data_IF_130456901900
#
_entry.id   IF_130456901900
#
_cell.length_a   1.000
_cell.length_b   1.000
_cell.length_c   1.000
_cell.angle_alpha   90.00
_cell.angle_beta   90.00
_cell.angle_gamma   90.00
#
_symmetry.space_group_name_H-M   'P 1'
#
loop_
_entity.id
_entity.type
_entity.pdbx_description
1 polymer ?
#
# COMPACT_ATOMS: atom_id res chain seq x y z
N UNK A 1 1.29 2.24 8.40
CA UNK A 1 0.80 1.76 9.41
C UNK A 1 1.15 2.32 10.65
N UNK A 2 2.45 1.89 10.62
CA UNK A 2 3.18 2.70 12.03
C UNK A 2 3.11 4.13 12.64
N UNK A 3 3.18 5.18 11.38
CA UNK A 3 2.50 6.39 11.32
C UNK A 3 1.22 6.49 12.01
N UNK A 4 0.72 6.08 11.36
CA UNK A 4 -0.73 6.28 12.05
C UNK A 4 -0.66 5.86 13.35
N UNK A 5 0.07 4.55 13.71
CA UNK A 5 -0.33 4.28 15.38
C UNK A 5 0.25 5.55 16.32
N UNK A 6 1.38 5.84 15.64
CA UNK A 6 2.22 7.15 16.72
C UNK A 6 1.42 8.77 16.47
N UNK A 7 0.96 8.67 15.29
CA UNK A 7 0.34 10.53 15.29
C UNK A 7 -0.94 10.50 14.83
N UNK A 8 -1.57 9.17 15.10
CA UNK A 8 -3.34 9.24 14.93
C UNK A 8 -3.56 9.74 13.50
N UNK A 9 -4.78 9.66 13.35
CA UNK A 9 -5.81 10.34 11.91
C UNK A 9 -5.54 11.85 11.93
N UNK A 10 -5.20 12.57 13.02
CA UNK A 10 -5.02 13.99 13.17
C UNK A 10 -3.89 14.43 13.27
N UNK A 11 -3.18 13.23 13.66
CA UNK A 11 -1.72 14.47 13.57
C UNK A 11 -1.16 15.10 12.69
N UNK A 12 -1.59 14.81 11.45
CA UNK A 12 -0.94 15.06 10.40
C UNK A 12 -1.65 16.60 9.53
N UNK A 13 -2.72 16.80 10.45
CA UNK A 13 -3.92 18.14 9.98
C UNK A 13 -2.40 19.63 9.72
N UNK A 14 -2.50 20.16 8.75
CA UNK A 14 -1.50 21.39 8.50
C UNK A 14 -0.53 21.01 8.51
N UNK A 15 0.07 19.70 8.50
CA UNK A 15 1.64 19.26 8.10
C UNK A 15 1.70 18.66 6.82
N UNK A 16 3.31 18.91 6.48
CA UNK A 16 3.84 18.28 5.29
C UNK A 16 4.83 16.76 5.95
N UNK A 17 4.89 15.70 5.45
CA UNK A 17 5.24 15.05 6.20
C UNK A 17 6.76 14.69 4.69
N UNK A 18 7.79 14.51 5.37
CA UNK A 18 9.22 14.68 4.52
C UNK A 18 10.04 13.37 4.91
N UNK A 19 10.26 12.55 4.30
CA UNK A 19 10.05 11.12 4.39
C UNK A 19 12.19 11.19 4.04
N UNK A 20 13.18 11.05 5.01
CA UNK A 20 14.39 11.02 4.61
C UNK A 20 14.97 9.93 5.27
N UNK A 21 16.45 9.96 5.03
CA UNK A 21 17.52 8.87 5.75
C UNK A 21 17.64 7.80 5.06
N UNK A 22 18.66 7.21 5.90
CA UNK A 22 19.34 6.11 5.01
C UNK A 22 18.70 4.81 5.12
N UNK A 23 17.17 4.59 5.79
CA UNK A 23 16.14 3.78 5.57
C UNK A 23 15.18 4.12 4.38
N UNK A 24 14.98 5.22 4.37
CA UNK A 24 14.13 5.75 3.10
C UNK A 24 14.70 5.33 1.75
N UNK A 25 15.91 5.50 1.63
CA UNK A 25 16.92 5.38 0.78
C UNK A 25 17.07 3.98 0.26
N UNK A 26 16.55 3.23 0.88
CA UNK A 26 16.69 1.54 0.46
C UNK A 26 15.05 1.34 -0.15
N UNK A 27 14.36 1.90 0.33
CA UNK A 27 12.60 1.98 -0.59
C UNK A 27 12.49 2.15 -1.85
N UNK A 28 12.14 1.30 -2.50
CA UNK A 28 11.75 1.71 -4.09
C UNK A 28 10.11 2.02 -4.13
N UNK A 29 10.31 2.55 -5.49
CA UNK A 29 9.32 4.12 -5.57
C UNK A 29 8.03 3.33 -5.43
N UNK A 30 7.31 2.20 -5.47
CA UNK A 30 6.24 1.95 -5.50
C UNK A 30 5.54 1.73 -3.52
N UNK A 31 7.04 0.98 -2.80
CA UNK A 31 6.70 1.40 -1.53
C UNK A 31 6.73 2.72 -0.68
N UNK A 32 7.10 3.84 -1.37
CA UNK A 32 7.16 5.20 -1.08
C UNK A 32 5.69 5.51 -1.55
N UNK A 33 5.54 5.19 -2.52
CA UNK A 33 3.93 5.33 -3.07
C UNK A 33 2.72 4.50 -2.04
N UNK A 34 2.96 4.09 -1.51
CA UNK A 34 2.45 3.27 -0.51
C UNK A 34 2.36 4.36 0.80
N UNK A 35 3.31 4.76 1.68
CA UNK A 35 3.78 5.98 2.43
C UNK A 35 3.07 6.80 1.99
N UNK A 36 3.53 7.77 1.45
CA UNK A 36 3.00 8.52 0.59
C UNK A 36 1.21 8.47 0.20
N UNK A 37 0.87 7.70 -0.21
CA UNK A 37 -0.98 7.49 -0.33
C UNK A 37 -1.69 7.37 1.15
N UNK A 38 -0.85 6.71 2.32
CA UNK A 38 -1.57 6.92 3.18
C UNK A 38 -1.20 7.85 3.93
N UNK A 39 -0.42 9.23 3.62
CA UNK A 39 -0.73 10.36 4.02
C UNK A 39 -2.03 10.97 4.13
N UNK A 40 -3.45 10.37 3.24
CA UNK A 40 -4.15 10.97 3.65
C UNK A 40 -5.07 10.55 4.56
N UNK A 41 -4.44 8.98 5.30
CA UNK A 41 -5.24 8.22 6.49
C UNK A 41 -4.77 9.14 7.84
N UNK A 42 -3.43 10.31 7.82
CA UNK A 42 -2.97 10.81 8.92
C UNK A 42 -3.37 12.13 8.85
N UNK A 43 -4.29 12.64 7.97
CA UNK A 43 -4.55 13.80 7.71
C UNK A 43 -3.59 15.04 7.03
N UNK A 44 -2.38 14.59 6.49
CA UNK A 44 -1.56 15.41 5.98
C UNK A 44 -2.02 15.97 5.03
N UNK A 45 -1.19 17.23 4.91
CA UNK A 45 -1.37 18.68 3.35
C UNK A 45 -0.95 17.48 2.42
N UNK A 46 0.57 17.39 2.08
CA UNK A 46 1.36 16.02 1.59
C UNK A 46 2.01 15.21 2.63
N UNK A 47 2.62 14.47 1.80
CA UNK A 47 4.08 13.93 2.05
C UNK A 47 4.78 13.63 0.73
N UNK A 48 6.34 13.34 1.07
CA UNK A 48 7.34 13.60 0.19
C UNK A 48 8.46 12.50 0.29
N UNK A 49 8.84 12.17 -0.74
CA UNK A 49 10.42 11.45 -0.31
C UNK A 49 11.56 12.37 -1.96
N UNK A 50 12.86 12.38 -1.03
CA UNK A 50 13.18 12.74 -2.15
C UNK A 50 13.74 11.97 -3.41
N UNK A 51 13.84 12.65 -4.35
CA UNK A 51 14.20 12.26 -5.53
C UNK A 51 15.63 11.92 -6.03
N UNK A 52 15.63 10.52 -5.59
CA UNK A 52 17.51 9.79 -5.22
C UNK A 52 17.07 8.77 -6.47
N UNK A 53 18.56 8.18 -6.27
CA UNK A 53 18.51 6.94 -7.29
C UNK A 53 17.41 5.82 -7.44
N UNK A 54 16.68 5.79 -6.33
CA UNK A 54 15.57 4.46 -6.74
C UNK A 54 14.68 5.35 -7.81
N UNK A 55 14.39 6.63 -7.29
CA UNK A 55 13.57 7.77 -8.48
C UNK A 55 14.11 6.86 -9.55
N UNK A 56 15.43 7.84 -10.00
CA UNK A 56 16.06 7.45 -11.59
C UNK A 56 15.85 5.75 -11.50
N UNK A 57 16.15 4.98 -10.91
CA UNK A 57 15.73 3.59 -11.48
C UNK A 57 14.14 3.43 -11.44
N UNK A 58 13.35 3.37 -11.25
CA UNK A 58 12.04 3.69 -11.84
C UNK A 58 11.66 4.95 -12.67
N UNK A 59 11.80 5.67 -12.98
CA UNK A 59 12.10 6.63 -13.98
C UNK A 59 12.77 5.66 -15.18
N UNK A 60 14.04 5.06 -15.31
CA UNK A 60 13.87 4.46 -16.43
C UNK A 60 13.31 3.36 -16.70
N UNK A 61 12.61 2.18 -15.63
CA UNK A 61 12.00 1.31 -16.35
C UNK A 61 10.56 1.94 -16.91
N UNK A 62 10.09 3.39 -16.66
CA UNK A 62 9.41 4.03 -17.64
C UNK A 62 9.03 4.40 -18.57
N UNK A 63 10.88 3.95 -19.27
CA UNK A 63 11.24 4.74 -20.38
C UNK A 63 11.63 6.31 -20.10
N UNK A 64 11.78 7.15 -19.21
CA UNK A 64 11.32 8.61 -18.95
C UNK A 64 12.88 9.17 -18.30
N UNK A 65 14.12 8.08 -18.00
CA UNK A 65 15.34 8.56 -17.83
C UNK A 65 15.91 9.75 -17.80
N UNK A 66 15.34 10.42 -18.86
CA UNK A 66 15.67 11.78 -19.41
C UNK A 66 15.15 13.12 -18.71
N UNK A 67 14.16 12.69 -18.37
CA UNK A 67 13.49 13.28 -17.28
C UNK A 67 13.52 13.48 -15.75
N UNK A 68 14.42 12.30 -15.89
CA UNK A 68 15.15 12.67 -13.90
C UNK A 68 15.77 13.67 -13.44
N UNK A 69 15.01 14.30 -12.23
CA UNK A 69 16.36 15.49 -11.59
C UNK A 69 16.17 14.98 -10.36
N UNK A 70 17.82 14.88 -9.67
CA UNK A 70 18.29 14.95 -8.35
C UNK A 70 17.52 16.07 -7.70
N UNK A 71 16.59 15.65 -6.40
CA UNK A 71 15.75 16.70 -5.63
C UNK A 71 16.30 15.92 -3.77
N UNK A 72 16.77 16.71 -3.29
CA UNK A 72 16.92 16.06 -1.93
C UNK A 72 16.83 17.53 -0.92
N UNK A 73 16.81 16.66 0.63
CA UNK A 73 17.12 17.90 1.19
C UNK A 73 17.90 19.16 0.96
N UNK A 74 18.09 20.24 1.54
CA UNK A 74 18.93 21.07 1.66
C UNK A 74 19.86 20.58 3.07
N UNK A 75 21.38 20.54 3.49
CA UNK A 75 21.91 20.40 4.20
C UNK A 75 21.71 21.15 4.91
N UNK A 76 21.35 22.47 5.41
CA UNK A 76 20.95 22.70 6.32
C UNK A 76 19.34 23.01 6.94
N UNK A 77 18.21 22.12 5.70
CA UNK A 77 16.77 22.31 6.25
C UNK A 77 16.43 22.23 7.34
N UNK A 78 15.31 22.77 8.37
CA UNK A 78 15.11 23.27 9.66
C UNK A 78 13.87 21.93 9.61
N UNK A 79 13.14 21.58 10.34
CA UNK A 79 12.18 20.89 10.21
C UNK A 79 11.30 21.28 11.87
N UNK A 80 9.62 21.22 12.09
CA UNK A 80 9.31 21.76 13.11
C UNK A 80 9.42 20.67 14.67
N UNK A 81 9.30 19.36 13.84
CA UNK A 81 9.37 18.42 14.35
C UNK A 81 10.06 16.73 13.30
N UNK A 82 10.90 16.26 13.77
CA UNK A 82 11.15 15.36 13.46
C UNK A 82 11.04 13.61 14.21
N UNK A 83 10.38 12.65 13.90
CA UNK A 83 9.86 11.47 13.68
C UNK A 83 11.02 10.58 13.64
N UNK A 84 12.13 9.48 14.40
CA UNK A 84 12.72 8.71 13.66
C UNK A 84 11.93 7.36 14.13
N UNK A 85 12.13 6.70 12.90
CA UNK A 85 11.37 5.22 13.11
C UNK A 85 12.68 4.54 12.62
N UNK A 86 13.17 3.30 13.20
CA UNK A 86 13.87 2.22 12.36
C UNK A 86 12.78 1.36 11.96
N UNK A 87 13.30 1.51 11.00
CA UNK A 87 12.78 0.55 9.73
C UNK A 87 12.82 -1.13 10.46
N UNK A 88 14.14 -1.68 10.47
CA UNK A 88 14.23 -2.90 11.20
C UNK A 88 13.76 -2.87 12.21
N UNK A 89 13.26 -2.59 12.85
CA UNK A 89 12.12 -2.69 14.17
C UNK A 89 10.67 -3.13 13.54
N UNK A 90 10.19 -2.69 12.78
CA UNK A 90 8.64 -3.04 12.16
C UNK A 90 8.75 -4.36 12.06
N UNK A 91 7.01 -4.49 12.62
CA UNK A 91 6.71 -6.05 12.58
C UNK A 91 5.34 -5.68 11.95
N UNK A 92 5.00 -7.03 11.39
CA UNK A 92 3.61 -6.92 10.55
C UNK A 92 2.46 -6.03 11.55
N UNK A 93 1.90 -5.32 10.95
CA UNK A 93 0.65 -4.48 11.31
C UNK A 93 -0.69 -4.48 10.79
N UNK A 94 -1.91 -4.78 11.62
CA UNK A 94 -3.37 -4.56 11.25
C UNK A 94 -4.13 -3.42 11.43
N UNK A 95 -4.38 -2.66 10.88
CA UNK A 95 -5.49 -1.61 11.39
C UNK A 95 -6.77 -2.00 10.92
N UNK A 96 -7.31 -2.20 12.83
CA UNK A 96 -8.57 -2.72 13.52
C UNK A 96 -9.92 -2.30 13.50
N UNK A 97 -10.56 -2.61 12.79
CA UNK A 97 -12.07 -1.54 13.00
C UNK A 97 -12.32 -0.78 14.20
N UNK A 98 -13.11 0.39 14.27
CA UNK A 98 -13.24 1.26 13.25
C UNK A 98 -12.52 2.21 12.60
N UNK A 99 -11.66 2.48 12.57
CA UNK A 99 -10.09 3.78 12.42
C UNK A 99 -9.40 3.29 11.84
N UNK A 100 -8.89 3.49 11.11
CA UNK A 100 -7.10 3.26 10.15
C UNK A 100 -5.72 3.84 11.50
N UNK A 101 -6.12 4.01 12.36
CA UNK A 101 -5.62 4.24 13.59
C UNK A 101 -5.81 3.59 14.37
N UNK A 102 -6.08 2.60 15.04
CA UNK A 102 -6.59 1.45 15.53
C UNK A 102 -5.57 0.64 15.38
N UNK A 103 -4.38 0.31 15.31
CA UNK A 103 -3.20 -0.10 14.52
C UNK A 103 -2.71 -1.14 15.54
N UNK A 104 -2.44 -2.25 15.41
CA UNK A 104 -2.09 -3.63 16.26
C UNK A 104 -0.87 -4.33 15.93
N UNK A 105 -0.15 -5.31 16.49
CA UNK A 105 0.87 -5.81 15.84
C UNK A 105 -0.37 -7.11 15.15
N UNK A 106 -0.02 -8.09 14.19
CA UNK A 106 -0.47 -9.01 13.68
C UNK A 106 -0.57 -10.03 14.90
N UNK A 107 -0.13 -10.28 15.53
CA UNK A 107 0.63 -10.71 16.80
C UNK A 107 -1.00 -10.74 17.80
N UNK A 108 -0.89 -10.24 17.80
CA UNK A 108 -2.15 -9.73 19.29
C UNK A 108 -3.65 -9.63 18.56
N UNK A 109 -3.69 -9.57 17.26
CA UNK A 109 -5.36 -9.80 16.58
C UNK A 109 -5.75 -11.06 17.20
N UNK A 110 -6.86 -11.52 17.14
CA UNK A 110 -7.60 -12.60 17.54
C UNK A 110 -7.83 -13.04 15.77
N UNK A 111 -8.09 -14.18 15.76
CA UNK A 111 -8.23 -14.76 14.59
C UNK A 111 -9.94 -14.99 14.16
N UNK A 112 -10.23 -14.11 13.66
CA UNK A 112 -11.63 -14.14 13.49
C UNK A 112 -12.21 -14.74 12.12
N UNK A 113 -13.64 -15.13 12.25
CA UNK A 113 -13.87 -15.41 10.53
C UNK A 113 -14.05 -14.43 9.50
N UNK A 114 -13.07 -14.37 8.42
CA UNK A 114 -13.32 -13.43 7.26
C UNK A 114 -14.51 -13.67 6.13
N UNK A 115 -15.47 -12.91 5.84
CA UNK A 115 -16.41 -13.31 4.87
C UNK A 115 -16.06 -12.78 3.93
N UNK A 116 -14.77 -11.21 3.81
CA UNK A 116 -14.72 -10.63 2.56
C UNK A 116 -12.93 -10.39 2.34
N UNK A 117 -12.35 -10.38 1.72
CA UNK A 117 -11.52 -10.14 1.15
C UNK A 117 -11.21 -9.26 -0.22
N UNK A 118 -10.32 -8.26 -0.02
CA UNK A 118 -9.98 -7.10 -1.07
C UNK A 118 -8.20 -6.87 -0.75
N UNK A 119 -7.97 -7.35 -1.97
CA UNK A 119 -6.74 -6.73 -2.19
C UNK A 119 -6.55 -5.56 -3.12
N UNK A 120 -5.58 -5.17 -3.08
CA UNK A 120 -5.10 -4.44 -4.32
C UNK A 120 -5.34 -2.60 -3.97
N UNK A 121 -6.03 -1.84 -4.77
CA UNK A 121 -6.53 -0.59 -4.72
C UNK A 121 -5.50 0.29 -5.00
N UNK A 122 -5.51 1.54 -4.50
CA UNK A 122 -4.79 2.79 -5.24
C UNK A 122 -2.94 2.57 -3.78
N UNK A 123 -3.25 1.82 -2.63
CA UNK A 123 -2.54 2.22 -2.03
C UNK A 123 -1.35 0.60 -2.00
N UNK A 124 -1.65 -0.58 -2.32
CA UNK A 124 -1.09 -1.59 -2.44
C UNK A 124 -1.52 -2.63 -3.78
N UNK A 125 -1.05 -2.10 -5.09
CA UNK A 125 -1.70 -2.54 -6.19
C UNK A 125 -0.39 -2.43 -7.57
N UNK A 126 0.54 -2.33 -6.43
CA UNK A 126 1.72 -2.33 -7.73
C UNK A 126 1.94 -3.38 -8.54
N UNK A 127 2.55 -3.67 -9.38
CA UNK A 127 2.87 -5.16 -10.21
C UNK A 127 3.73 -5.89 -9.07
N UNK A 128 4.75 -5.63 -8.54
CA UNK A 128 5.09 -6.38 -7.15
C UNK A 128 4.27 -6.81 -6.15
N UNK A 129 3.76 -5.85 -5.50
CA UNK A 129 2.26 -6.31 -4.41
C UNK A 129 1.48 -7.15 -5.05
N UNK A 130 0.74 -7.56 -6.23
CA UNK A 130 0.02 -8.18 -6.64
C UNK A 130 0.60 -9.65 -7.24
N UNK A 131 1.99 -9.66 -7.90
CA UNK A 131 2.32 -10.45 -8.00
C UNK A 131 2.69 -11.53 -7.40
N UNK A 132 3.36 -10.71 -6.01
CA UNK A 132 3.35 -11.66 -4.55
C UNK A 132 2.46 -12.11 -3.84
N UNK A 133 1.06 -11.58 -4.07
CA UNK A 133 -0.25 -11.75 -3.83
C UNK A 133 -0.44 -13.12 -4.71
N UNK A 134 -0.08 -13.12 -5.84
CA UNK A 134 -0.47 -14.25 -7.02
C UNK A 134 0.10 -15.46 -6.59
N UNK A 135 1.58 -15.34 -6.54
CA UNK A 135 2.18 -16.37 -6.10
C UNK A 135 2.06 -17.34 -4.48
N UNK A 136 1.71 -16.50 -3.40
CA UNK A 136 0.79 -16.59 -2.23
C UNK A 136 -0.67 -17.76 -2.37
N UNK A 137 -1.57 -17.26 -3.54
CA UNK A 137 -2.45 -18.08 -4.01
C UNK A 137 -2.29 -19.46 -5.14
N UNK A 138 -1.09 -18.96 -5.62
CA UNK A 138 -0.80 -20.68 -6.27
C UNK A 138 -0.96 -22.08 -5.91
N UNK A 139 -1.69 -22.80 -6.08
CA UNK A 139 -2.39 -24.16 -6.13
C UNK A 139 -2.72 -23.96 -4.82
N UNK A 140 -3.53 -22.80 -4.52
CA UNK A 140 -4.72 -22.80 -3.52
C UNK A 140 -5.93 -22.49 -4.24
N UNK A 141 -7.15 -22.45 -2.71
CA UNK A 141 -7.91 -21.96 -3.84
C UNK A 141 -8.63 -21.32 -2.78
N UNK A 142 -9.69 -20.22 -2.76
CA UNK A 142 -10.50 -19.29 -1.92
C UNK A 142 -11.57 -19.99 -1.48
N UNK A 143 -11.56 -19.81 0.05
CA UNK A 143 -12.87 -20.83 1.03
C UNK A 143 -14.13 -20.12 0.37
N UNK A 144 -15.07 -21.34 -0.14
CA UNK A 144 -16.66 -21.30 -0.31
C UNK A 144 -17.23 -20.01 -0.32
N UNK A 145 -17.06 -19.91 0.80
CA UNK A 145 -17.49 -18.38 1.85
C UNK A 145 -17.08 -17.15 2.14
N UNK A 146 -15.59 -17.44 1.52
CA UNK A 146 -15.11 -16.24 1.21
C UNK A 146 -15.36 -15.07 -0.23
N UNK A 147 -16.02 -13.99 -0.57
CA UNK A 147 -15.64 -13.44 -1.54
C UNK A 147 -14.54 -12.71 -1.28
N UNK A 148 -13.88 -12.99 -2.51
CA UNK A 148 -12.07 -12.40 -2.71
C UNK A 148 -12.40 -11.66 -3.69
N UNK A 149 -11.45 -10.61 -3.85
CA UNK A 149 -11.34 -9.59 -4.83
C UNK A 149 -10.34 -8.34 -5.42
N UNK A 150 -9.84 -8.34 -5.67
CA UNK A 150 -8.36 -7.63 -6.73
C UNK A 150 -8.33 -6.63 -7.33
N UNK A 151 -8.54 -5.50 -7.22
CA UNK A 151 -8.29 -4.40 -8.04
C UNK A 151 -6.69 -3.88 -8.00
N UNK A 152 -6.24 -3.39 -9.12
CA UNK A 152 -4.82 -3.29 -9.76
C UNK A 152 -4.48 -1.73 -9.87
N UNK A 153 -3.57 -1.40 -9.72
CA UNK A 153 -3.44 -0.10 -9.67
C UNK A 153 -3.23 0.56 -11.19
N UNK A 154 -3.54 -0.29 -12.30
CA UNK A 154 -3.05 0.74 -13.68
C UNK A 154 -3.50 -0.28 -14.49
N UNK A 155 -3.76 1.03 -15.54
CA UNK A 155 -3.51 -0.30 -16.92
C UNK A 155 -2.46 -1.36 -17.46
N UNK A 156 -0.99 -0.50 -17.36
CA UNK A 156 0.09 -1.09 -17.65
C UNK A 156 0.48 -1.87 -16.78
N UNK A 157 -0.08 -1.74 -15.33
CA UNK A 157 0.41 -2.92 -14.60
C UNK A 157 -0.12 -4.07 -14.51
N UNK A 158 -1.64 -3.77 -15.04
CA UNK A 158 -2.86 -4.84 -15.47
C UNK A 158 -2.28 -5.68 -16.56
N UNK A 159 -2.02 -5.21 -17.58
CA UNK A 159 -1.21 -5.52 -18.86
C UNK A 159 -0.42 -6.60 -18.29
N UNK A 160 0.75 -5.93 -17.69
CA UNK A 160 2.45 -7.16 -16.84
C UNK A 160 1.73 -8.25 -16.58
N UNK A 161 1.05 -7.81 -15.65
CA UNK A 161 0.26 -8.93 -14.76
C UNK A 161 -0.09 -9.98 -15.75
N UNK A 162 -0.97 -9.75 -16.73
CA UNK A 162 -1.45 -10.88 -16.98
C UNK A 162 -0.36 -11.36 -18.44
N UNK A 163 0.53 -10.99 -19.20
CA UNK A 163 1.41 -11.37 -19.95
C UNK A 163 1.95 -12.52 -18.95
N UNK A 164 2.50 -12.14 -18.27
CA UNK A 164 3.45 -12.89 -16.97
C UNK A 164 3.00 -14.01 -16.38
N UNK A 165 1.16 -14.17 -16.07
CA UNK A 165 0.30 -14.98 -15.85
C UNK A 165 0.05 -15.20 -14.96
N UNK A 166 0.12 -13.61 -13.88
CA UNK A 166 -0.32 -13.68 -12.70
C UNK A 166 -1.48 -13.61 -12.19
N UNK A 167 -2.30 -12.89 -13.23
CA UNK A 167 -3.70 -13.17 -13.34
C UNK A 167 -4.37 -13.92 -13.58
N UNK A 168 -3.70 -14.70 -13.84
CA UNK A 168 -4.36 -16.31 -14.21
C UNK A 168 -4.31 -17.04 -12.85
N UNK A 169 -3.06 -16.91 -12.40
CA UNK A 169 -2.85 -17.72 -10.84
C UNK A 169 -3.72 -17.19 -9.98
N UNK A 170 -5.19 -16.02 -9.98
CA UNK A 170 -5.59 -15.60 -9.12
C UNK A 170 -7.04 -15.61 -9.42
N UNK A 171 -6.94 -15.61 -10.75
CA UNK A 171 -8.28 -16.03 -11.40
C UNK A 171 -8.79 -17.78 -11.21
N UNK A 172 -7.25 -19.00 -11.26
CA UNK A 172 -7.74 -20.41 -10.78
C UNK A 172 -8.07 -20.47 -9.12
N UNK A 173 -7.63 -19.46 -8.65
CA UNK A 173 -7.57 -19.19 -7.19
C UNK A 173 -9.23 -19.28 -6.72
N UNK A 174 -10.04 -18.29 -7.64
CA UNK A 174 -11.56 -17.66 -7.29
C UNK A 174 -11.17 -16.69 -7.11
N UNK A 175 -10.06 -15.81 -7.35
CA UNK A 175 -9.98 -14.27 -6.78
C UNK A 175 -10.59 -13.49 -8.24
N UNK A 176 -11.74 -12.58 -7.81
CA UNK A 176 -12.29 -11.96 -9.13
C UNK A 176 -11.86 -10.51 -9.48
N UNK A 177 -11.05 -10.31 -10.51
CA UNK A 177 -10.45 -9.25 -10.74
C UNK A 177 -11.15 -7.77 -11.31
N UNK A 178 -11.57 -7.45 -10.40
CA UNK A 178 -12.02 -5.87 -10.41
C UNK A 178 -11.75 -4.83 -11.37
N UNK A 179 -12.50 -3.51 -11.72
CA UNK A 179 -12.05 -2.46 -12.30
C UNK A 179 -11.31 -1.70 -11.57
N UNK A 180 -10.00 -0.85 -11.85
CA UNK A 180 -9.00 0.08 -11.34
C UNK A 180 -9.86 0.96 -10.97
N UNK A 181 -10.09 0.84 -9.78
CA UNK A 181 -10.91 2.35 -9.04
C UNK A 181 -10.69 1.49 -7.67
N UNK A 182 -11.12 2.33 -6.27
CA UNK A 182 -11.45 2.41 -5.06
C UNK A 182 -12.10 1.46 -4.80
N UNK A 183 -13.19 1.12 -5.58
CA UNK A 183 -13.99 -0.04 -4.81
C UNK A 183 -14.42 -0.64 -3.76
N UNK A 184 -14.39 -1.69 -3.06
CA UNK A 184 -14.54 -2.24 -1.83
C UNK A 184 -13.89 -1.22 -0.73
N UNK A 185 -12.36 -0.58 -1.18
CA UNK A 185 -11.78 0.37 -0.30
C UNK A 185 -12.67 1.01 0.60
N UNK A 186 -13.71 1.74 -0.57
CA UNK A 186 -14.72 2.77 0.27
C UNK A 186 -15.99 2.19 0.32
N UNK A 187 -16.34 1.17 0.12
CA UNK A 187 -17.72 0.61 0.65
C UNK A 187 -18.47 0.79 -0.93
N UNK A 188 -18.08 0.48 -1.99
CA UNK A 188 -18.86 0.79 -2.96
C UNK A 188 -18.93 -0.35 -4.11
N UNK A 189 -19.71 -1.12 -3.92
CA UNK A 189 -20.22 -2.31 -4.68
C UNK A 189 -19.65 -3.73 -4.40
N UNK A 190 -19.01 -3.70 -3.41
CA UNK A 190 -18.71 -4.79 -2.52
C UNK A 190 -18.21 -5.04 -1.26
N UNK A 191 -19.68 -4.81 -0.59
CA UNK A 191 -19.12 -4.60 0.75
C UNK A 191 -20.26 -6.20 1.53
N UNK A 192 -19.75 -6.79 2.78
CA UNK A 192 -20.52 -7.69 3.18
C UNK A 192 -22.27 -7.14 2.62
N UNK A 193 -23.25 -7.91 2.96
CA UNK A 193 -24.81 -7.69 2.92
C UNK A 193 -25.26 -7.87 4.36
N UNK A 194 -24.13 -8.49 5.45
CA UNK A 194 -24.89 -8.36 6.89
C UNK A 194 -23.74 -7.85 7.71
N UNK A 195 -23.99 -8.05 9.10
CA UNK A 195 -22.58 -7.60 10.01
C UNK A 195 -21.64 -8.63 9.73
N UNK A 196 -21.10 -8.83 8.74
CA UNK A 196 -19.59 -9.96 8.14
C UNK A 196 -18.92 -8.96 8.58
N UNK A 197 -17.16 -9.75 8.59
CA UNK A 197 -15.86 -8.73 8.54
C UNK A 197 -15.41 -9.05 7.04
N UNK A 198 -15.20 -7.79 6.75
CA UNK A 198 -13.93 -8.01 5.64
C UNK A 198 -12.63 -7.31 5.90
#
# INVERSE_FOLDING_TARGET
>A
LEMLRRVSIKGGLGNVYEYAGPGAATLEVPQRATITNMGAELGATTSIFPADEQVRKFMKSQGREDEYRELLPDEDAEYDEVIDLDLSSLQPLVACPHQPDNVKPLSEVEKLPVQQVFIGSCTNASYADIAKAALVFKGHKVNDNVSCTCAIASRQTYKALMEDGYLGMLMDAGVRILEIACGPCCAIGQTPATEGIA
#
